data_IF_189354756161
#
_entry.id   IF_189354756161
#
_cell.length_a   1.000
_cell.length_b   1.000
_cell.length_c   1.000
_cell.angle_alpha   90.00
_cell.angle_beta   90.00
_cell.angle_gamma   90.00
#
_symmetry.space_group_name_H-M   'P 1'
#
loop_
_entity.id
_entity.type
_entity.pdbx_description
1 polymer ?
#
# COMPACT_ATOMS: atom_id res chain seq x y z
N UNK A 1 12.55 -0.04 -21.43
CA UNK A 1 12.15 -0.87 -20.36
C UNK A 1 11.46 -0.14 -19.57
N UNK A 2 10.67 -0.49 -19.57
CA UNK A 2 9.97 -0.31 -18.11
C UNK A 2 10.18 -0.30 -16.45
N UNK A 3 10.17 0.30 -15.74
CA UNK A 3 10.48 0.21 -14.90
C UNK A 3 10.48 -1.13 -13.51
N UNK A 4 10.56 -2.02 -13.45
CA UNK A 4 10.13 -2.77 -12.47
C UNK A 4 9.94 -2.96 -11.36
N UNK A 5 10.53 -1.76 -10.94
CA UNK A 5 10.55 -1.43 -9.21
C UNK A 5 9.43 -1.02 -9.04
N UNK A 6 8.86 -0.19 -9.56
CA UNK A 6 7.36 1.08 -9.69
C UNK A 6 6.28 -0.37 -10.16
N UNK A 7 6.33 -1.11 -10.82
CA UNK A 7 5.49 -2.17 -11.35
C UNK A 7 5.31 -3.37 -10.38
N UNK A 8 6.37 -3.36 -9.64
CA UNK A 8 6.13 -4.63 -8.31
C UNK A 8 5.19 -4.21 -6.78
N UNK A 9 5.86 -3.06 -6.69
CA UNK A 9 5.11 -1.94 -5.71
C UNK A 9 3.36 -1.68 -5.95
N UNK A 10 3.54 -1.36 -7.22
CA UNK A 10 1.69 -1.32 -7.48
C UNK A 10 0.95 -2.91 -7.69
N UNK A 11 1.70 -4.06 -7.82
CA UNK A 11 1.07 -5.17 -7.59
C UNK A 11 0.80 -5.64 -5.96
N UNK A 12 2.22 -5.24 -5.38
CA UNK A 12 1.58 -5.51 -3.94
C UNK A 12 0.80 -4.26 -3.15
N UNK A 13 0.63 -3.13 -3.61
CA UNK A 13 -0.71 -2.48 -3.33
C UNK A 13 -2.06 -3.01 -3.70
N UNK A 14 -2.49 -3.86 -5.02
CA UNK A 14 -3.26 -4.42 -5.02
C UNK A 14 -3.44 -5.55 -4.27
N UNK A 15 -2.61 -6.48 -3.84
CA UNK A 15 -2.47 -7.44 -2.42
C UNK A 15 -2.86 -6.58 -1.46
N UNK A 16 -2.43 -6.01 -1.24
CA UNK A 16 -3.22 -4.99 -0.09
C UNK A 16 -4.88 -5.23 0.07
N UNK A 17 -4.86 -3.89 -1.04
CA UNK A 17 -6.35 -3.67 -1.23
C UNK A 17 -7.09 -5.35 -1.34
N UNK A 18 -6.92 -6.25 -2.21
CA UNK A 18 -7.49 -7.33 -2.36
C UNK A 18 -7.82 -8.25 -1.19
N UNK A 19 -6.27 -8.26 0.50
CA UNK A 19 -6.37 -9.12 1.15
C UNK A 19 -7.65 -8.48 1.92
N UNK A 20 -8.14 -7.65 1.78
CA UNK A 20 -9.49 -6.77 2.83
C UNK A 20 -10.52 -7.78 1.76
N UNK A 21 -10.83 -8.04 0.93
CA UNK A 21 -11.85 -8.85 0.56
C UNK A 21 -11.77 -10.43 0.56
N UNK A 22 -10.46 -10.82 0.95
CA UNK A 22 -10.32 -12.71 1.18
C UNK A 22 -10.94 -12.49 2.84
N UNK A 23 -10.16 -11.21 3.67
CA UNK A 23 -10.58 -11.33 5.06
C UNK A 23 -12.45 -11.40 5.40
N UNK A 24 -12.62 -10.37 4.59
CA UNK A 24 -14.06 -10.73 5.00
C UNK A 24 -15.05 -11.67 4.43
N UNK A 25 -14.68 -12.50 3.03
CA UNK A 25 -15.01 -14.18 2.60
C UNK A 25 -14.33 -14.94 3.65
N UNK A 26 -13.46 -14.64 3.73
CA UNK A 26 -13.27 -16.22 4.80
C UNK A 26 -12.79 -15.83 6.24
N UNK A 27 -13.51 -14.85 6.70
CA UNK A 27 -13.66 -14.77 7.59
C UNK A 27 -12.80 -14.59 8.97
N UNK A 28 -11.41 -14.39 8.39
CA UNK A 28 -9.91 -14.35 8.87
C UNK A 28 -9.96 -13.01 9.59
N UNK A 29 -9.85 -12.69 10.73
CA UNK A 29 -9.86 -11.47 11.75
C UNK A 29 -8.26 -10.64 11.70
N UNK A 30 -8.56 -9.92 10.56
CA UNK A 30 -7.49 -8.92 10.36
C UNK A 30 -7.78 -6.94 10.19
N UNK A 31 -6.88 -6.56 9.50
CA UNK A 31 -6.77 -4.96 10.32
C UNK A 31 -8.45 -4.67 8.85
N UNK A 32 -8.13 -5.46 7.51
CA UNK A 32 -8.86 -5.10 6.75
C UNK A 32 -10.61 -5.64 6.74
N UNK A 33 -10.92 -6.25 7.56
CA UNK A 33 -11.69 -6.98 7.87
C UNK A 33 -12.60 -6.07 9.21
N UNK A 34 -11.87 -5.19 9.81
CA UNK A 34 -12.20 -4.25 11.29
C UNK A 34 -12.78 -3.11 10.07
N UNK A 35 -11.69 -2.74 9.57
CA UNK A 35 -12.22 -1.66 8.56
C UNK A 35 -13.58 -2.02 7.58
N UNK A 36 -13.70 -3.10 7.30
CA UNK A 36 -14.99 -3.03 6.96
C UNK A 36 -15.94 -3.02 7.63
N UNK A 37 -15.87 -3.78 9.08
CA UNK A 37 -16.80 -3.77 9.96
C UNK A 37 -16.85 -2.35 10.45
N UNK A 38 -16.00 -1.11 10.94
CA UNK A 38 -15.83 0.30 11.05
C UNK A 38 -17.34 0.46 10.27
N UNK A 39 -16.72 0.62 8.83
CA UNK A 39 -17.63 0.61 7.90
C UNK A 39 -19.34 0.77 7.62
N UNK A 40 -19.71 -0.58 8.18
CA UNK A 40 -20.79 -1.28 8.13
C UNK A 40 -21.78 -0.41 9.60
N UNK A 41 -20.24 -0.31 10.33
CA UNK A 41 -21.22 0.34 11.97
C UNK A 41 -21.41 1.58 12.04
N UNK A 42 -20.77 2.21 11.06
CA UNK A 42 -20.50 3.67 10.66
C UNK A 42 -19.77 4.69 11.56
N UNK A 43 -18.72 3.93 12.35
CA UNK A 43 -17.56 3.74 13.51
C UNK A 43 -16.74 5.24 12.08
N UNK A 44 -17.11 6.02 12.18
CA UNK A 44 -16.52 7.08 11.12
C UNK A 44 -14.78 7.57 11.81
N UNK A 45 -14.97 7.78 12.50
CA UNK A 45 -13.58 7.67 13.44
C UNK A 45 -12.69 6.50 12.97
N UNK A 46 -12.99 5.61 13.45
CA UNK A 46 -12.41 4.40 13.27
C UNK A 46 -11.66 3.86 11.96
N UNK A 47 -12.74 4.30 11.34
CA UNK A 47 -12.52 3.85 9.56
C UNK A 47 -11.35 4.88 9.47
N UNK A 48 -12.16 6.11 9.65
CA UNK A 48 -10.61 7.38 9.16
C UNK A 48 -9.46 7.09 10.12
N UNK A 49 -9.20 6.48 10.86
CA UNK A 49 -7.94 5.77 11.42
C UNK A 49 -7.28 5.30 10.89
N UNK A 50 -7.92 4.14 10.15
CA UNK A 50 -7.10 2.86 9.36
C UNK A 50 -6.79 3.45 8.48
N UNK A 51 -8.17 4.00 7.36
CA UNK A 51 -7.44 5.14 6.73
C UNK A 51 -6.10 5.67 6.33
N UNK A 52 -5.82 6.45 7.63
CA UNK A 52 -4.61 7.13 7.59
C UNK A 52 -3.62 5.88 8.03
N UNK A 53 -3.80 4.78 8.48
CA UNK A 53 -2.35 3.96 8.72
C UNK A 53 -2.08 3.89 7.37
N UNK A 54 -3.74 3.15 6.53
CA UNK A 54 -2.99 2.82 5.40
C UNK A 54 -2.34 3.80 4.28
N UNK A 55 -2.67 4.73 4.58
CA UNK A 55 -1.70 5.97 3.64
C UNK A 55 -0.30 6.03 3.90
N UNK A 56 -0.17 6.23 5.54
CA UNK A 56 1.31 6.01 5.98
C UNK A 56 1.99 4.69 5.36
N UNK A 57 1.39 3.47 5.20
CA UNK A 57 1.83 2.02 4.57
C UNK A 57 2.41 2.74 3.67
N UNK A 58 1.61 2.99 3.02
CA UNK A 58 1.99 3.39 1.31
C UNK A 58 2.69 4.99 0.67
N UNK A 59 2.96 5.77 1.77
CA UNK A 59 3.92 6.41 1.40
C UNK A 59 5.57 5.81 1.66
N UNK A 60 5.00 5.57 2.88
CA UNK A 60 6.72 4.40 3.57
C UNK A 60 6.78 3.33 2.57
N UNK A 61 6.33 2.36 1.63
CA UNK A 61 6.26 1.85 0.62
C UNK A 61 7.15 2.81 -0.53
N UNK A 62 6.14 3.74 -1.33
CA UNK A 62 6.54 4.10 -2.26
C UNK A 62 8.05 4.54 -1.88
N UNK A 63 8.15 5.77 -0.82
CA UNK A 63 9.72 6.54 -0.28
C UNK A 63 10.73 5.12 -0.27
N UNK A 64 10.45 3.68 0.09
CA UNK A 64 11.44 2.45 0.04
C UNK A 64 11.00 2.31 -1.63
N UNK A 65 10.45 2.60 -2.55
CA UNK A 65 10.70 2.40 -3.91
C UNK A 65 11.14 3.13 -4.20
N UNK A 66 11.43 4.68 -3.83
CA UNK A 66 12.55 5.35 -4.96
C UNK A 66 13.60 5.37 -4.39
N UNK A 67 13.86 4.88 -2.84
CA UNK A 67 15.38 4.79 -2.55
C UNK A 67 15.78 3.61 -3.20
N UNK A 68 15.48 2.47 -3.62
CA UNK A 68 15.34 0.95 -4.04
C UNK A 68 16.22 2.08 -5.66
N UNK A 69 14.97 2.63 -6.60
CA UNK A 69 15.35 2.85 -7.61
C UNK A 69 16.77 3.52 -7.59
N UNK A 70 16.95 4.27 -6.99
CA UNK A 70 18.49 5.00 -6.91
C UNK A 70 19.62 4.16 -6.98
N UNK A 71 19.24 3.12 -5.55
CA UNK A 71 20.24 1.59 -5.36
C UNK A 71 20.24 1.21 -6.76
N UNK A 72 19.60 0.50 -7.47
CA UNK A 72 19.36 -0.05 -8.21
C UNK A 72 19.84 0.31 -9.52
N UNK A 73 19.28 1.65 -10.21
CA UNK A 73 19.97 2.55 -11.26
C UNK A 73 20.54 3.44 -10.52
N UNK A 74 21.54 3.58 -10.63
CA UNK A 74 22.54 4.85 -10.26
C UNK A 74 22.41 5.44 -11.43
N UNK A 75 22.24 5.63 -12.51
CA UNK A 75 22.57 5.89 -13.91
C UNK A 75 20.73 7.79 -13.46
N UNK A 76 20.06 7.31 -12.79
CA UNK A 76 19.21 7.99 -12.36
C UNK A 76 19.98 9.59 -11.80
N UNK A 77 20.76 9.55 -10.70
CA UNK A 77 21.43 10.77 -10.42
C UNK A 77 22.23 11.36 -11.21
N UNK A 78 22.36 11.11 -12.68
CA UNK A 78 23.73 11.79 -13.04
C UNK A 78 23.23 12.13 -14.47
N UNK A 79 21.84 12.25 -14.50
CA UNK A 79 21.58 12.78 -15.94
C UNK A 79 21.35 14.45 -15.93
N UNK A 80 22.66 14.99 -15.78
CA UNK A 80 22.75 15.96 -15.85
C UNK A 80 23.30 16.54 -17.04
N UNK A 81 22.50 16.37 -18.11
CA UNK A 81 22.89 17.16 -19.62
C UNK A 81 21.99 17.05 -20.43
#
# INVERSE_FOLDING_TARGET
MIPLVPTITNEAFLLIGGSVIVEVVFGINGIGWLFFQAALNGDLPLVAGLVFLFLVVVVVVNLIQDLLYVLIDPRVGYGGR
#
